data_IF_729276220055
#
_entry.id   IF_729276220055
#
_cell.length_a   1.000
_cell.length_b   1.000
_cell.length_c   1.000
_cell.angle_alpha   90.00
_cell.angle_beta   90.00
_cell.angle_gamma   90.00
#
_symmetry.space_group_name_H-M   'P 1'
#
loop_
_entity.id
_entity.type
_entity.pdbx_description
1 polymer ?
#
# COMPACT_ATOMS: atom_id res chain seq x y z
N UNK A 1 -0.28 -12.95 1.46
CA UNK A 1 0.38 -11.51 1.97
C UNK A 1 -0.70 -10.98 1.18
N UNK A 2 -1.40 -10.12 2.46
CA UNK A 2 -2.38 -9.36 2.09
C UNK A 2 -1.37 -7.41 1.67
N UNK A 3 -1.18 -6.76 0.65
CA UNK A 3 -1.21 -5.78 0.74
C UNK A 3 -2.28 -4.57 0.85
N UNK A 4 -2.47 -3.73 1.69
CA UNK A 4 -3.31 -2.89 1.98
C UNK A 4 -2.91 -1.24 1.32
N UNK A 5 -3.45 -0.95 0.64
CA UNK A 5 -3.49 0.71 0.11
C UNK A 5 -4.40 1.56 0.74
N UNK A 6 -4.38 2.48 1.38
CA UNK A 6 -4.93 3.28 2.63
C UNK A 6 -5.43 4.65 2.06
N UNK A 7 -6.19 5.21 1.62
CA UNK A 7 -6.76 6.27 1.13
C UNK A 7 -7.99 6.67 0.55
N UNK A 8 -8.21 8.21 0.54
CA UNK A 8 -9.51 8.04 -0.25
C UNK A 8 -10.17 8.02 -1.27
N UNK A 9 -9.35 7.40 -2.23
CA UNK A 9 -9.74 7.31 -3.58
C UNK A 9 -8.67 8.26 -4.97
N UNK A 10 -7.76 9.36 -4.32
CA UNK A 10 -7.31 10.13 -4.66
C UNK A 10 -6.40 9.56 -5.78
N UNK A 11 -5.95 10.24 -6.45
CA UNK A 11 -4.68 10.02 -7.99
C UNK A 11 -3.72 9.45 -7.26
N UNK A 12 -2.93 9.94 -6.05
CA UNK A 12 -2.11 9.03 -5.09
C UNK A 12 -2.08 8.42 -5.03
N UNK A 13 -3.34 7.62 -4.33
CA UNK A 13 -3.77 6.32 -4.05
C UNK A 13 -3.86 5.73 -4.76
N UNK A 14 -4.54 5.69 -6.41
CA UNK A 14 -4.35 4.57 -6.97
C UNK A 14 -3.06 4.65 -7.97
N UNK A 15 -2.28 5.18 -7.89
CA UNK A 15 -1.22 5.25 -8.12
C UNK A 15 0.11 4.51 -7.66
N UNK A 16 -0.01 4.50 -6.08
CA UNK A 16 0.15 3.67 -5.05
C UNK A 16 -0.31 2.09 -5.06
N UNK A 17 -1.23 2.09 -5.44
CA UNK A 17 -2.02 0.58 -5.61
C UNK A 17 -1.58 0.36 -6.74
N UNK A 18 -1.35 0.53 -7.73
CA UNK A 18 -1.11 0.41 -9.29
C UNK A 18 0.59 -0.40 -9.52
N UNK A 19 1.79 0.55 -8.71
CA UNK A 19 2.97 0.12 -8.10
C UNK A 19 2.76 -0.80 -7.23
N UNK A 20 2.00 -0.97 -6.27
CA UNK A 20 2.05 -1.95 -5.24
C UNK A 20 1.52 -3.42 -5.74
N UNK A 21 0.95 -3.25 -6.85
CA UNK A 21 0.56 -4.53 -7.53
C UNK A 21 1.95 -4.50 -8.50
N UNK A 22 2.10 -4.05 -9.46
CA UNK A 22 2.93 -4.32 -10.28
C UNK A 22 4.38 -4.87 -9.83
N UNK A 23 4.95 -4.57 -8.10
CA UNK A 23 5.52 -5.05 -7.74
C UNK A 23 5.60 -6.34 -7.28
N UNK A 24 4.54 -6.41 -6.92
CA UNK A 24 4.19 -8.32 -5.96
C UNK A 24 4.22 -8.73 -7.46
N UNK A 25 3.69 -8.67 -8.72
CA UNK A 25 3.90 -9.73 -10.26
C UNK A 25 5.06 -9.47 -10.59
N UNK A 26 5.83 -8.34 -10.05
CA UNK A 26 6.96 -8.75 -10.50
C UNK A 26 8.48 -9.10 -9.63
N UNK A 27 8.01 -9.89 -8.48
CA UNK A 27 8.41 -11.10 -7.39
C UNK A 27 7.77 -12.01 -7.13
N UNK A 28 7.02 -11.87 -8.28
CA UNK A 28 6.14 -13.42 -8.57
C UNK A 28 5.15 -14.07 -6.86
N UNK A 29 4.86 -12.73 -6.17
CA UNK A 29 3.85 -12.97 -5.29
C UNK A 29 3.04 -13.33 -5.36
N UNK A 30 2.25 -14.33 -4.38
CA UNK A 30 0.73 -14.42 -4.51
C UNK A 30 0.49 -13.63 -3.22
N UNK A 31 -0.26 -12.70 -3.45
CA UNK A 31 -0.77 -11.72 -2.62
C UNK A 31 -1.71 -11.17 -3.17
N UNK A 32 -2.81 -10.40 -1.78
CA UNK A 32 -4.04 -9.86 -2.43
C UNK A 32 -3.78 -8.09 -2.23
N UNK A 33 -3.67 -7.38 -3.06
CA UNK A 33 -4.16 -5.83 -2.94
C UNK A 33 -5.80 -5.31 -2.19
N UNK A 34 -5.59 -4.96 -1.45
CA UNK A 34 -6.91 -4.36 -1.55
C UNK A 34 -6.73 -2.85 -0.49
N UNK A 35 -7.76 -2.35 -1.06
CA UNK A 35 -8.10 -0.69 -0.80
C UNK A 35 -8.36 -0.49 0.39
N UNK A 36 -8.38 0.66 1.24
CA UNK A 36 -9.03 1.24 2.65
C UNK A 36 -9.27 2.26 2.35
N UNK A 37 -10.97 2.46 2.02
CA UNK A 37 -11.18 3.70 1.89
C UNK A 37 -11.80 4.30 3.32
N UNK A 38 -12.31 3.35 4.24
CA UNK A 38 -12.63 3.85 5.31
C UNK A 38 -12.27 5.02 6.12
N UNK A 39 -12.23 5.98 6.62
CA UNK A 39 -11.70 6.85 7.57
C UNK A 39 -11.42 6.27 8.73
N UNK A 40 -12.16 5.72 9.57
CA UNK A 40 -12.13 5.16 10.97
C UNK A 40 -11.29 3.53 10.91
N UNK A 41 -10.97 2.83 9.55
CA UNK A 41 -10.08 1.81 9.28
C UNK A 41 -8.45 2.21 9.30
N UNK A 42 -8.52 3.90 8.61
CA UNK A 42 -7.34 3.92 8.21
C UNK A 42 -6.28 4.23 9.71
N UNK A 43 -7.55 5.45 10.39
CA UNK A 43 -6.80 5.31 11.48
C UNK A 43 -6.56 4.34 12.40
N UNK A 44 -7.41 3.21 12.56
CA UNK A 44 -7.01 2.31 13.28
C UNK A 44 -5.58 1.73 12.99
N UNK A 45 -4.86 1.88 11.69
CA UNK A 45 -3.67 1.63 11.18
C UNK A 45 -2.74 2.34 12.22
N UNK A 46 -2.91 3.92 12.47
CA UNK A 46 -2.65 4.75 13.33
C UNK A 46 -1.92 5.68 11.91
N UNK A 47 -2.14 5.74 10.76
CA UNK A 47 -1.58 6.54 9.74
C UNK A 47 -2.58 7.82 9.86
N UNK A 48 -2.28 8.98 9.89
CA UNK A 48 -2.88 10.19 9.76
C UNK A 48 -2.19 10.85 8.11
N UNK A 49 -1.42 10.14 7.84
CA UNK A 49 -0.88 11.17 5.96
C UNK A 49 -1.31 9.79 5.41
N UNK A 50 -2.23 10.17 3.99
CA UNK A 50 -2.66 9.59 3.22
C UNK A 50 -2.19 9.73 1.93
N UNK A 51 -1.84 9.15 0.98
CA UNK A 51 -1.96 7.45 0.80
C UNK A 51 -0.88 6.78 2.18
N UNK A 52 -1.42 5.93 2.16
CA UNK A 52 -0.11 5.07 2.45
C UNK A 52 -0.38 3.33 2.15
N UNK A 53 0.63 3.05 2.40
CA UNK A 53 0.79 1.18 1.98
C UNK A 53 0.93 0.61 3.36
N UNK A 54 0.45 -0.54 3.50
CA UNK A 54 0.39 -1.78 4.72
C UNK A 54 0.42 -3.17 4.56
N UNK A 55 1.58 -3.65 4.65
CA UNK A 55 1.75 -5.25 4.51
C UNK A 55 1.19 -6.04 5.53
N UNK A 56 0.37 -6.88 5.43
CA UNK A 56 0.07 -7.42 6.35
C UNK A 56 -0.17 -7.38 7.95
N UNK A 57 -0.72 -6.42 7.45
CA UNK A 57 -1.53 -5.38 8.99
C UNK A 57 -0.59 -4.27 9.07
N UNK A 58 1.05 -4.43 8.93
CA UNK A 58 2.02 -3.19 9.26
C UNK A 58 1.99 -2.05 8.29
N UNK A 59 1.96 -1.17 8.79
CA UNK A 59 2.09 0.19 8.03
C UNK A 59 3.79 0.18 7.31
N UNK A 60 4.16 0.55 6.08
CA UNK A 60 5.16 0.48 5.45
C UNK A 60 5.76 2.21 5.29
N UNK A 61 4.69 2.56 4.41
CA UNK A 61 5.22 3.81 3.91
C UNK A 61 3.31 4.46 4.57
N UNK A 62 3.79 6.01 4.56
CA UNK A 62 2.53 6.83 4.15
C UNK A 62 3.26 8.00 4.23
N UNK A 63 2.13 8.84 3.50
CA UNK A 63 2.05 10.28 2.96
C UNK A 63 2.99 9.87 1.54
N UNK A 64 3.38 8.89 0.70
CA UNK A 64 4.17 9.07 0.06
C UNK A 64 4.05 8.34 -0.99
N UNK A 65 3.95 8.45 -2.17
CA UNK A 65 4.24 7.53 -3.33
C UNK A 65 5.54 6.88 -3.69
N UNK A 66 5.56 5.94 -3.50
CA UNK A 66 7.24 5.22 -3.80
C UNK A 66 7.23 4.62 -4.71
N UNK A 67 8.38 4.43 -5.91
CA UNK A 67 8.39 3.93 -6.93
C UNK A 67 8.28 2.21 -6.53
N UNK A 68 7.77 1.81 -7.73
CA UNK A 68 8.34 0.24 -7.60
C UNK A 68 9.29 -0.50 -6.87
N UNK A 69 10.61 -0.02 -7.43
CA UNK A 69 11.65 -0.77 -7.05
C UNK A 69 11.55 -0.43 -5.13
N UNK A 70 11.44 0.53 -4.46
CA UNK A 70 11.18 0.61 -3.41
C UNK A 70 10.21 -0.48 -2.32
N UNK A 71 8.78 -0.13 -3.09
CA UNK A 71 7.93 -1.42 -3.20
C UNK A 71 8.45 -2.82 -3.06
N UNK A 72 9.26 -2.96 -3.97
CA UNK A 72 9.30 -4.39 -3.71
C UNK A 72 10.22 -4.97 -2.79
N UNK A 73 11.62 -3.38 -2.57
CA UNK A 73 11.91 -3.87 -1.25
C UNK A 73 11.10 -4.00 0.30
N UNK A 74 9.91 -3.15 0.39
CA UNK A 74 9.03 -3.46 1.14
C UNK A 74 8.85 -4.66 1.12
N UNK A 75 8.85 -5.47 0.00
CA UNK A 75 7.37 -6.85 -0.02
C UNK A 75 8.41 -8.01 0.32
N UNK A 76 9.95 -7.65 -0.16
CA UNK A 76 10.68 -8.81 -0.41
C UNK A 76 11.53 -8.34 1.30
N UNK A 77 11.62 -10.09 2.06
CA UNK A 77 12.02 -9.59 3.22
C UNK A 77 13.53 -10.06 3.48
#
# INVERSE_FOLDING_TARGET
>A
MLIQVLGMGCAKCQKLEERARQAAAELSLDCQVEKVKDLQQIMAFGVMVTPALAVDGVVKVAGKVPGVEDIKKMLAK
#
